data_IF_511917260008
#
_entry.id   IF_511917260008
#
_cell.length_a   1.000
_cell.length_b   1.000
_cell.length_c   1.000
_cell.angle_alpha   90.00
_cell.angle_beta   90.00
_cell.angle_gamma   90.00
#
_symmetry.space_group_name_H-M   'P 1'
#
loop_
_entity.id
_entity.type
_entity.pdbx_description
1 polymer ?
#
# COMPACT_ATOMS: atom_id res chain seq x y z
N UNK A 1 14.98 14.21 0.70
CA UNK A 1 14.12 13.84 1.76
C UNK A 1 13.43 12.62 1.61
N UNK A 2 13.58 11.97 2.89
CA UNK A 2 13.06 10.63 2.80
C UNK A 2 11.64 10.35 2.64
N UNK A 3 10.88 9.60 1.41
CA UNK A 3 9.62 9.85 1.19
C UNK A 3 9.58 8.31 2.08
N UNK A 4 7.92 8.00 1.54
CA UNK A 4 7.53 7.01 2.52
C UNK A 4 7.91 5.54 1.21
N UNK A 5 7.71 4.08 2.08
CA UNK A 5 7.76 2.98 0.92
C UNK A 5 6.51 2.29 1.11
N UNK A 6 5.93 1.83 0.05
CA UNK A 6 4.58 1.23 -0.06
C UNK A 6 4.61 -0.11 0.11
N UNK A 7 4.49 -1.20 0.98
CA UNK A 7 4.33 -2.46 0.51
C UNK A 7 3.38 -3.31 0.40
N UNK A 8 2.86 -3.86 -0.50
CA UNK A 8 1.88 -4.81 -0.56
C UNK A 8 2.32 -6.23 -0.37
N UNK A 9 1.39 -6.69 0.49
CA UNK A 9 0.91 -7.45 1.89
C UNK A 9 -0.41 -8.52 1.66
N UNK A 10 -0.74 -9.97 1.35
CA UNK A 10 -1.44 -10.55 1.01
C UNK A 10 -2.96 -10.71 2.34
N UNK A 11 -2.10 -10.30 3.03
CA UNK A 11 -3.04 -10.69 4.87
C UNK A 11 -2.75 -9.75 5.20
N UNK A 12 -4.27 -9.33 5.56
CA UNK A 12 -4.46 -7.77 6.84
C UNK A 12 -4.29 -7.95 8.15
N UNK A 13 -4.65 -9.54 8.72
CA UNK A 13 -4.05 -9.94 9.91
C UNK A 13 -1.98 -9.90 10.04
N UNK A 14 -1.15 -10.12 9.04
CA UNK A 14 -0.12 -9.37 8.84
C UNK A 14 0.12 -8.46 8.95
N UNK A 15 -0.64 -7.56 8.17
CA UNK A 15 -0.55 -6.32 8.42
C UNK A 15 -0.70 -5.53 9.90
N UNK A 16 -2.13 -6.10 10.44
CA UNK A 16 -2.32 -5.02 11.55
C UNK A 16 -1.00 -5.94 12.85
N UNK A 17 -0.37 -6.67 12.96
CA UNK A 17 0.42 -7.74 13.56
C UNK A 17 1.66 -5.99 13.42
N UNK A 18 2.01 -5.89 12.05
CA UNK A 18 3.23 -5.15 11.61
C UNK A 18 3.07 -3.57 12.30
N UNK A 19 1.68 -3.28 11.62
CA UNK A 19 1.51 -1.91 12.10
C UNK A 19 1.04 -1.61 13.97
N UNK A 20 0.92 -2.83 14.57
CA UNK A 20 1.35 -2.91 15.49
C UNK A 20 2.28 -2.35 16.46
N UNK A 21 3.52 -3.18 16.01
CA UNK A 21 4.78 -3.68 16.26
C UNK A 21 5.32 -2.35 16.32
N UNK A 22 5.07 -1.45 14.72
CA UNK A 22 6.01 -0.03 14.00
C UNK A 22 5.10 1.23 14.95
N UNK A 23 3.81 1.19 15.82
CA UNK A 23 3.39 1.56 16.53
C UNK A 23 3.68 1.65 17.70
N UNK A 24 4.29 1.16 18.50
CA UNK A 24 4.92 0.42 20.00
C UNK A 24 5.98 1.12 19.57
N UNK A 25 6.78 1.40 18.87
CA UNK A 25 8.09 1.96 18.43
C UNK A 25 8.17 3.57 17.77
N UNK A 26 6.88 3.95 17.87
CA UNK A 26 6.50 5.26 17.48
C UNK A 26 6.83 5.30 15.86
N UNK A 27 7.08 4.66 14.87
CA UNK A 27 7.43 4.42 14.05
C UNK A 27 6.34 4.78 12.74
N UNK A 28 5.94 6.15 11.83
CA UNK A 28 5.06 6.22 11.01
C UNK A 28 4.49 5.39 10.16
N UNK A 29 3.85 4.52 10.46
CA UNK A 29 3.31 3.52 9.26
C UNK A 29 1.75 3.64 9.53
N UNK A 30 1.27 3.63 8.51
CA UNK A 30 -0.02 3.23 7.79
C UNK A 30 -0.20 2.22 7.31
N UNK A 31 -1.82 1.73 7.46
CA UNK A 31 -2.25 0.20 6.25
C UNK A 31 -3.30 0.54 5.53
N UNK A 32 -3.57 0.46 4.51
CA UNK A 32 -4.80 0.92 3.61
C UNK A 32 -5.54 -0.95 3.10
N UNK A 33 -6.49 -1.79 3.98
CA UNK A 33 -6.68 -2.33 3.17
C UNK A 33 -8.58 -2.22 2.82
N UNK A 34 -9.01 -3.29 2.17
CA UNK A 34 -10.41 -3.14 1.79
C UNK A 34 -11.46 -3.35 2.59
N UNK A 35 -11.42 -3.50 3.56
CA UNK A 35 -12.43 -3.00 4.97
C UNK A 35 -11.96 -1.40 5.32
N UNK A 36 -11.05 -0.77 5.01
CA UNK A 36 -10.34 0.19 5.99
C UNK A 36 -11.39 1.71 5.83
N UNK A 37 -11.71 2.19 7.16
CA UNK A 37 -13.05 3.12 7.25
C UNK A 37 -12.56 4.30 5.73
N UNK A 38 -13.50 5.01 5.78
CA UNK A 38 -13.54 6.13 4.67
C UNK A 38 -12.86 7.00 5.04
N UNK A 39 -12.59 7.59 6.44
CA UNK A 39 -11.84 8.68 7.07
C UNK A 39 -10.59 8.08 7.34
N UNK A 40 -10.23 6.79 7.54
CA UNK A 40 -8.81 6.45 7.57
C UNK A 40 -8.28 6.68 5.95
N UNK A 41 -9.40 6.45 5.16
CA UNK A 41 -8.86 6.18 3.52
C UNK A 41 -8.33 7.95 3.41
N UNK A 42 -9.36 8.71 3.85
CA UNK A 42 -8.99 10.14 3.38
C UNK A 42 -7.59 10.39 3.70
N UNK A 43 -6.96 10.02 5.18
CA UNK A 43 -5.97 10.72 6.17
C UNK A 43 -5.05 10.21 4.95
N UNK A 44 -4.63 8.94 5.13
CA UNK A 44 -3.75 8.26 4.73
C UNK A 44 -3.91 8.83 3.17
N UNK A 45 -4.82 8.98 1.90
CA UNK A 45 -4.79 9.85 0.87
C UNK A 45 -4.36 11.04 1.04
N UNK A 46 -4.51 12.03 1.71
CA UNK A 46 -3.85 13.19 2.36
C UNK A 46 -2.24 13.10 2.69
N UNK A 47 -2.32 12.27 3.71
CA UNK A 47 -0.52 12.17 3.91
C UNK A 47 0.19 11.68 2.69
N UNK A 48 -0.02 11.31 2.10
CA UNK A 48 0.76 10.99 0.61
C UNK A 48 1.37 11.96 0.24
N UNK A 49 0.46 12.73 -0.35
CA UNK A 49 0.52 14.09 -1.02
C UNK A 49 1.12 15.52 0.26
N UNK A 50 1.03 15.25 1.35
CA UNK A 50 1.16 16.20 2.42
C UNK A 50 2.79 16.48 2.65
N UNK A 51 4.07 17.40 2.06
CA UNK A 51 5.25 16.73 2.79
C UNK A 51 5.39 17.26 4.09
N UNK A 52 4.38 18.14 4.89
CA UNK A 52 4.50 17.79 5.89
C UNK A 52 3.80 16.76 7.15
N UNK A 53 3.47 15.41 5.98
CA UNK A 53 2.99 14.55 6.70
C UNK A 53 4.18 13.66 6.72
N UNK A 54 4.21 12.99 8.25
CA UNK A 54 4.95 11.84 8.80
C UNK A 54 5.57 10.62 8.05
N UNK A 55 3.67 10.37 7.21
CA UNK A 55 4.20 9.07 6.93
C UNK A 55 5.47 8.41 6.62
N UNK A 56 6.18 7.50 6.94
CA UNK A 56 7.05 6.15 6.50
C UNK A 56 6.79 5.12 5.64
N UNK A 57 5.59 4.64 6.45
CA UNK A 57 5.68 3.30 5.88
C UNK A 57 4.21 2.68 5.63
N UNK A 58 3.75 2.49 4.49
CA UNK A 58 2.07 2.35 4.07
C UNK A 58 2.08 0.71 3.39
N UNK A 59 1.47 0.08 4.23
CA UNK A 59 1.03 -1.13 4.41
C UNK A 59 -0.29 -1.09 3.26
N UNK A 60 -0.47 -1.67 2.29
CA UNK A 60 -1.85 -2.24 1.31
C UNK A 60 -1.92 -3.29 0.99
N UNK A 61 -2.87 -3.79 0.71
CA UNK A 61 -3.92 -5.24 0.14
C UNK A 61 -3.27 -5.14 -1.46
N UNK A 62 -3.12 -6.42 -2.28
CA UNK A 62 -3.04 -6.23 -3.57
C UNK A 62 -4.73 -6.01 -4.28
N UNK A 63 -5.84 -5.92 -3.70
CA UNK A 63 -6.85 -5.47 -3.80
C UNK A 63 -7.32 -4.11 -4.18
N UNK A 64 -6.96 -3.27 -2.94
CA UNK A 64 -6.56 -1.98 -2.63
C UNK A 64 -5.78 -1.05 -4.21
N UNK A 65 -4.85 -1.40 -3.84
CA UNK A 65 -3.71 -1.26 -5.34
C UNK A 65 -4.57 -2.00 -6.62
N UNK A 66 -5.32 -2.91 -7.11
CA UNK A 66 -5.56 -3.11 -8.46
C UNK A 66 -6.93 -2.80 -8.68
N UNK A 67 -7.92 -2.06 -7.41
CA UNK A 67 -9.06 -1.52 -7.81
C UNK A 67 -9.69 -0.30 -7.61
N UNK A 68 -8.27 0.44 -7.03
CA UNK A 68 -8.33 1.58 -6.56
C UNK A 68 -8.03 2.45 -7.54
N UNK A 69 -8.93 3.50 -8.53
CA UNK A 69 -7.81 4.46 -9.49
C UNK A 69 -7.96 5.60 -8.51
N UNK A 70 -8.13 6.07 -7.59
CA UNK A 70 -7.65 7.12 -7.02
C UNK A 70 -6.79 6.60 -6.14
N UNK A 71 -6.61 5.56 -5.60
CA UNK A 71 -5.45 4.93 -5.13
C UNK A 71 -3.93 5.43 -5.79
N UNK A 72 -3.89 5.21 -6.98
CA UNK A 72 -3.17 4.55 -8.01
C UNK A 72 -2.79 6.47 -8.32
N UNK A 73 -3.80 7.03 -8.74
CA UNK A 73 -3.63 8.61 -8.99
C UNK A 73 -3.07 9.34 -7.81
N UNK A 74 -3.31 8.88 -6.40
CA UNK A 74 -2.69 9.58 -5.62
C UNK A 74 -1.02 8.94 -5.53
N UNK A 75 -1.09 7.42 -5.25
CA UNK A 75 0.86 7.41 -5.68
C UNK A 75 1.14 7.71 -6.76
N UNK A 76 1.13 8.36 -7.99
CA UNK A 76 1.85 8.36 -9.15
C UNK A 76 1.79 10.19 -8.76
N UNK A 77 1.00 10.89 -7.87
CA UNK A 77 1.46 12.46 -7.65
C UNK A 77 2.01 12.09 -6.22
N UNK A 78 2.31 11.57 -5.47
CA UNK A 78 3.04 11.13 -4.30
C UNK A 78 4.70 10.80 -5.15
N UNK A 79 4.82 10.40 -5.87
CA UNK A 79 5.70 10.20 -7.21
C UNK A 79 6.90 11.30 -7.82
N UNK A 80 6.11 11.17 -8.47
CA UNK A 80 6.35 12.78 -8.90
C UNK A 80 6.92 13.87 -7.96
N UNK A 81 6.19 13.96 -6.63
CA UNK A 81 6.92 14.98 -5.65
C UNK A 81 7.63 14.77 -4.79
N UNK A 82 8.37 13.35 -5.29
CA UNK A 82 9.21 12.84 -4.92
C UNK A 82 9.14 11.83 -3.76
N UNK A 83 8.25 11.88 -2.98
CA UNK A 83 7.59 11.84 -1.61
C UNK A 83 7.60 9.74 -2.22
N UNK A 84 7.46 9.12 -3.19
CA UNK A 84 6.89 7.89 -2.96
C UNK A 84 8.55 7.14 -3.85
N UNK A 85 9.39 6.05 -2.52
CA UNK A 85 10.58 6.15 -2.80
C UNK A 85 10.70 4.62 -2.97
N UNK A 86 9.90 3.88 -2.80
CA UNK A 86 10.48 2.53 -2.62
C UNK A 86 8.47 1.91 -2.66
N UNK A 87 8.93 0.49 -3.41
CA UNK A 87 7.86 -0.59 -3.70
C UNK A 87 8.24 -1.67 -3.19
N UNK A 88 7.66 -2.77 -2.22
CA UNK A 88 8.05 -4.36 -1.72
C UNK A 88 6.83 -4.92 -1.99
N UNK A 89 7.03 -6.29 -1.94
CA UNK A 89 5.76 -7.02 -2.34
C UNK A 89 5.73 -8.08 -1.44
N UNK A 90 5.55 -7.83 -0.40
CA UNK A 90 5.52 -9.85 0.77
C UNK A 90 4.41 -10.61 -0.19
N UNK A 91 5.35 -11.95 0.10
CA UNK A 91 4.95 -13.19 -1.05
C UNK A 91 4.73 -13.33 -2.01
N UNK A 92 5.92 -12.80 -2.58
CA UNK A 92 6.07 -12.46 -4.35
C UNK A 92 5.83 -13.93 -5.31
N UNK A 93 5.52 -15.06 -4.23
CA UNK A 93 5.83 -16.46 -4.59
C UNK A 93 4.66 -16.40 -4.64
N UNK A 94 3.34 -16.28 -4.18
CA UNK A 94 2.29 -15.35 -4.66
C UNK A 94 1.72 -15.50 -5.78
N UNK A 95 2.62 -14.69 -6.79
CA UNK A 95 3.32 -13.99 -7.79
C UNK A 95 2.95 -14.63 -9.00
N UNK A 96 3.16 -15.41 -8.86
CA UNK A 96 3.82 -17.05 -9.69
C UNK A 96 2.57 -18.05 -9.42
N UNK A 97 1.73 -18.46 -8.61
CA UNK A 97 0.68 -18.64 -8.42
C UNK A 97 -0.80 -17.87 -9.88
N UNK A 98 -0.35 -16.75 -9.34
CA UNK A 98 -1.04 -15.72 -10.09
C UNK A 98 -1.08 -15.79 -11.94
N UNK A 99 0.20 -16.90 -12.44
CA UNK A 99 0.28 -17.00 -13.66
C UNK A 99 -0.53 -18.28 -13.94
N UNK A 100 -0.74 -19.29 -13.28
CA UNK A 100 -1.13 -20.39 -13.39
C UNK A 100 -2.49 -21.05 -13.33
N UNK A 101 -3.06 -19.68 -12.12
CA UNK A 101 -4.76 -19.23 -12.04
C UNK A 101 -5.37 -18.40 -13.29
N UNK A 102 -4.27 -18.03 -13.85
CA UNK A 102 -4.87 -17.07 -14.90
C UNK A 102 -6.42 -16.85 -15.27
N UNK A 103 -6.94 -17.82 -15.16
CA UNK A 103 -8.24 -18.17 -15.90
C UNK A 103 -9.17 -19.26 -14.62
N UNK A 104 -9.19 -18.17 -13.73
CA UNK A 104 -10.85 -18.26 -13.24
C UNK A 104 -10.61 -17.38 -12.01
N UNK A 105 -10.80 -16.10 -11.85
CA UNK A 105 -11.58 -15.21 -11.15
C UNK A 105 -10.83 -14.95 -9.39
N UNK A 106 -9.77 -14.09 -9.43
CA UNK A 106 -9.76 -12.93 -8.88
C UNK A 106 -8.05 -12.09 -9.43
N UNK A 107 -8.83 -10.97 -9.80
CA UNK A 107 -7.71 -9.65 -9.61
C UNK A 107 -6.10 -9.74 -10.26
N UNK A 108 -5.92 -9.34 -11.54
CA UNK A 108 -4.59 -9.60 -12.44
C UNK A 108 -4.18 -8.17 -11.38
N UNK A 109 -3.12 -8.21 -11.02
CA UNK A 109 -1.83 -7.50 -10.36
C UNK A 109 -0.96 -6.95 -11.46
N UNK A 110 -1.40 -6.15 -12.57
CA UNK A 110 -0.57 -5.41 -13.14
C UNK A 110 1.02 -4.67 -12.63
N UNK A 111 1.88 -5.00 -12.58
CA UNK A 111 3.10 -4.00 -12.08
C UNK A 111 3.30 -3.02 -13.28
N UNK A 112 2.67 -2.75 -14.14
CA UNK A 112 3.62 -1.91 -15.40
C UNK A 112 2.48 -0.53 -14.94
N UNK A 113 3.77 0.19 -13.72
CA UNK A 113 3.59 1.61 -13.26
C UNK A 113 3.49 2.50 -14.23
#
# INVERSE_FOLDING_TARGET
MVGFSLVVSPLVSLMEDQIMALKKLSYPAEMLSASADRKAVNEVMGAMTNPKAPLKLLLVTPEKLGKSKRFISKLQKAYEMGRFSLMAVDEVHCCSQWGHDFRRGSHSFDLTL
#
